data_IF_152914319507
#
_entry.id   IF_152914319507
#
_cell.length_a   1.000
_cell.length_b   1.000
_cell.length_c   1.000
_cell.angle_alpha   90.00
_cell.angle_beta   90.00
_cell.angle_gamma   90.00
#
_symmetry.space_group_name_H-M   'P 1'
#
loop_
_entity.id
_entity.type
_entity.pdbx_description
1 polymer ?
#
# COMPACT_ATOMS: atom_id res chain seq x y z
N UNK A 1 -18.70 -6.83 -5.53
CA UNK A 1 -18.75 -6.45 -4.11
C UNK A 1 -18.94 -7.69 -3.42
N UNK A 2 -20.58 -8.05 -3.47
CA UNK A 2 -21.17 -9.27 -2.37
C UNK A 2 -20.91 -10.47 -2.31
N UNK A 3 -19.95 -10.71 -3.58
CA UNK A 3 -19.42 -12.63 -3.78
C UNK A 3 -18.38 -12.47 -2.61
N UNK A 4 -17.25 -11.91 -3.17
CA UNK A 4 -15.92 -11.43 -2.73
C UNK A 4 -16.00 -11.06 -1.58
N UNK A 5 -16.75 -10.35 -0.88
CA UNK A 5 -17.23 -10.19 0.80
C UNK A 5 -17.25 -11.77 1.44
N UNK A 6 -18.74 -12.52 1.01
CA UNK A 6 -18.89 -13.42 1.22
C UNK A 6 -17.91 -14.88 1.03
N UNK A 7 -16.77 -14.22 0.37
CA UNK A 7 -15.82 -15.48 0.08
C UNK A 7 -14.91 -15.18 1.22
N UNK A 8 -14.39 -14.08 1.56
CA UNK A 8 -13.66 -13.38 2.87
C UNK A 8 -14.44 -13.86 3.80
N UNK A 9 -15.38 -13.71 4.13
CA UNK A 9 -16.43 -14.13 4.90
C UNK A 9 -16.15 -15.57 5.23
N UNK A 10 -16.35 -16.73 4.54
CA UNK A 10 -16.12 -18.00 4.22
C UNK A 10 -14.73 -18.13 4.73
N UNK A 11 -13.92 -17.52 4.07
CA UNK A 11 -12.28 -17.72 4.29
C UNK A 11 -12.05 -18.07 5.95
N UNK A 12 -12.72 -16.85 6.70
CA UNK A 12 -12.28 -16.89 7.84
C UNK A 12 -12.65 -18.06 8.82
N UNK A 13 -13.96 -18.50 8.60
CA UNK A 13 -14.06 -20.15 9.08
C UNK A 13 -13.28 -20.98 8.58
N UNK A 14 -13.23 -21.45 7.04
CA UNK A 14 -12.58 -22.45 6.52
C UNK A 14 -11.34 -21.86 5.49
N UNK A 15 -10.51 -21.68 5.95
CA UNK A 15 -9.05 -20.94 4.93
C UNK A 15 -8.94 -21.50 3.76
N UNK A 16 -9.60 -22.78 3.14
CA UNK A 16 -9.86 -22.85 1.86
C UNK A 16 -10.67 -22.97 1.27
N UNK A 17 -11.41 -21.61 1.57
CA UNK A 17 -12.44 -21.11 0.78
C UNK A 17 -11.91 -20.09 0.10
N UNK A 18 -10.64 -19.65 0.57
CA UNK A 18 -9.62 -18.69 -0.09
C UNK A 18 -9.55 -18.73 -1.19
N UNK A 19 -9.11 -20.36 -1.86
CA UNK A 19 -8.33 -20.67 -2.76
C UNK A 19 -9.01 -19.67 -3.87
N UNK A 20 -10.51 -20.36 -3.61
CA UNK A 20 -11.24 -19.58 -5.33
C UNK A 20 -11.34 -18.49 -5.26
N UNK A 21 -10.56 -17.48 -4.81
CA UNK A 21 -9.71 -16.11 -5.23
C UNK A 21 -9.19 -16.06 -6.25
N UNK A 22 -8.46 -17.21 -6.90
CA UNK A 22 -7.73 -17.49 -8.12
C UNK A 22 -8.73 -17.09 -9.20
N UNK A 23 -9.76 -17.61 -9.28
CA UNK A 23 -10.57 -17.65 -10.11
C UNK A 23 -11.05 -16.28 -10.58
N UNK A 24 -11.03 -15.24 -9.65
CA UNK A 24 -11.64 -14.33 -9.99
C UNK A 24 -10.72 -12.93 -10.37
N UNK A 25 -11.21 -12.30 -11.04
CA UNK A 25 -10.23 -10.75 -11.73
C UNK A 25 -9.96 -9.94 -11.08
N UNK A 26 -8.54 -9.72 -11.03
CA UNK A 26 -8.15 -8.69 -10.11
C UNK A 26 -9.15 -7.45 -10.26
N UNK A 27 -9.34 -6.63 -10.69
CA UNK A 27 -10.17 -5.60 -11.06
C UNK A 27 -11.45 -5.74 -9.80
N UNK A 28 -12.00 -7.22 -9.31
CA UNK A 28 -13.54 -7.26 -8.32
C UNK A 28 -12.35 -7.48 -7.52
N UNK A 29 -11.35 -7.99 -7.00
CA UNK A 29 -10.34 -7.66 -6.00
C UNK A 29 -9.98 -6.12 -4.92
N UNK A 30 -9.93 -5.50 -6.26
CA UNK A 30 -9.21 -4.10 -6.00
C UNK A 30 -10.00 -3.38 -5.09
N UNK A 31 -11.38 -3.74 -5.15
CA UNK A 31 -12.15 -2.69 -3.67
C UNK A 31 -11.87 -2.84 -2.54
N UNK A 32 -11.44 -4.54 -2.30
CA UNK A 32 -10.84 -4.81 -0.95
C UNK A 32 -9.63 -4.77 -0.25
N UNK A 33 -8.66 -4.42 -1.94
CA UNK A 33 -7.23 -3.43 -1.33
C UNK A 33 -7.72 -2.42 -0.97
N UNK A 34 -8.50 -1.71 -1.54
CA UNK A 34 -8.46 -0.12 -1.57
C UNK A 34 -9.22 0.15 -0.26
N UNK A 35 -10.14 -1.01 0.28
CA UNK A 35 -10.96 -0.86 1.70
C UNK A 35 -9.61 -1.13 2.98
N UNK A 36 -8.78 -2.43 2.60
CA UNK A 36 -8.07 -2.17 3.66
C UNK A 36 -6.73 -0.80 3.73
N UNK A 37 -6.31 -0.13 3.03
CA UNK A 37 -5.77 0.61 2.73
C UNK A 37 -6.09 1.79 3.20
N UNK A 38 -7.61 2.38 3.31
CA UNK A 38 -8.58 3.27 3.62
C UNK A 38 -8.84 2.99 5.29
N UNK A 39 -8.51 2.25 5.83
CA UNK A 39 -8.63 1.36 7.27
C UNK A 39 -7.93 1.41 8.16
N UNK A 40 -6.45 1.24 7.32
CA UNK A 40 -4.92 1.74 7.56
C UNK A 40 -4.60 3.20 7.66
N UNK A 41 -4.80 3.74 6.61
CA UNK A 41 -5.29 5.18 6.62
C UNK A 41 -5.47 6.19 7.96
N UNK A 42 -6.55 5.48 7.83
CA UNK A 42 -8.16 5.98 8.98
C UNK A 42 -7.06 6.06 10.34
N UNK A 43 -6.69 4.09 10.68
CA UNK A 43 -6.42 4.18 11.95
C UNK A 43 -5.06 5.41 11.92
N UNK A 44 -4.28 5.64 11.29
CA UNK A 44 -2.69 6.38 11.05
C UNK A 44 -3.04 8.31 11.63
N UNK A 45 -4.17 8.52 10.80
CA UNK A 45 -5.10 9.85 11.04
C UNK A 45 -5.45 10.21 12.09
N UNK A 46 -6.08 8.61 12.95
CA UNK A 46 -6.61 8.72 14.09
C UNK A 46 -5.34 8.78 15.39
N UNK A 47 -4.70 8.05 15.18
CA UNK A 47 -3.01 8.72 15.68
C UNK A 47 -2.56 10.09 15.95
N UNK A 48 -2.49 10.59 14.72
CA UNK A 48 -2.14 11.67 14.27
C UNK A 48 -3.13 12.52 14.70
N UNK A 49 -3.94 12.67 15.27
CA UNK A 49 -5.15 13.43 15.13
C UNK A 49 -4.65 15.00 16.54
N UNK A 50 -3.82 14.45 17.36
CA UNK A 50 -3.70 14.53 19.11
C UNK A 50 -2.13 16.13 18.02
N UNK A 51 -1.78 15.40 17.55
CA UNK A 51 0.05 16.22 16.76
C UNK A 51 -0.83 16.97 15.82
N UNK A 52 -1.71 17.00 15.37
CA UNK A 52 -2.25 17.49 13.85
C UNK A 52 -3.09 18.86 14.73
N UNK A 53 -3.65 18.74 15.71
CA UNK A 53 -4.77 19.43 16.82
C UNK A 53 -3.82 20.27 17.76
N UNK A 54 -2.38 19.92 18.07
CA UNK A 54 -1.60 20.80 18.79
C UNK A 54 -1.01 21.47 17.99
N UNK A 55 -0.38 21.25 16.88
CA UNK A 55 -0.01 22.35 16.24
C UNK A 55 -0.42 23.46 15.66
N UNK A 56 -2.13 23.31 15.04
CA UNK A 56 -2.87 23.56 14.49
C UNK A 56 -3.38 25.07 15.77
N UNK A 57 -3.78 24.69 17.17
CA UNK A 57 -3.62 25.60 18.15
C UNK A 57 -2.34 26.13 18.53
N UNK A 58 -1.36 26.08 18.16
CA UNK A 58 0.06 26.15 18.61
C UNK A 58 0.41 27.72 17.85
N UNK A 59 -0.20 27.13 16.31
CA UNK A 59 0.14 28.25 15.17
C UNK A 59 -1.37 29.51 15.41
N UNK A 60 -2.31 28.55 15.49
CA UNK A 60 -3.64 29.77 16.07
C UNK A 60 -3.44 30.84 17.38
N UNK A 61 -2.39 30.55 18.50
CA UNK A 61 -2.15 31.32 19.31
C UNK A 61 -1.01 32.09 18.90
N UNK A 62 -0.21 31.91 18.37
CA UNK A 62 1.47 32.72 17.81
C UNK A 62 0.34 33.80 16.80
N UNK A 63 -0.36 33.43 16.15
CA UNK A 63 -1.12 34.55 15.42
C UNK A 63 -1.48 35.32 16.21
N UNK A 64 -1.81 35.21 17.65
CA UNK A 64 -2.52 36.35 18.09
C UNK A 64 -1.57 37.77 18.60
N UNK A 65 0.14 37.43 18.68
CA UNK A 65 0.94 37.84 18.73
C UNK A 65 1.68 38.50 17.83
N UNK A 66 1.00 38.56 16.55
CA UNK A 66 2.23 38.99 15.76
C UNK A 66 2.46 40.47 15.99
N UNK A 67 3.39 41.39 15.41
CA UNK A 67 4.07 42.68 15.72
C UNK A 67 3.17 42.85 14.42
N UNK A 68 2.79 44.20 13.72
CA UNK A 68 3.20 45.06 12.60
C UNK A 68 4.30 45.11 12.26
N UNK A 69 4.16 44.39 10.72
CA UNK A 69 5.45 44.46 9.85
C UNK A 69 4.76 44.80 8.40
N UNK A 70 5.97 45.49 7.93
CA UNK A 70 5.48 45.25 6.09
C UNK A 70 6.71 45.10 5.51
N UNK A 71 6.75 44.45 4.24
CA UNK A 71 8.30 44.19 3.46
C UNK A 71 8.41 45.10 2.61
N UNK A 72 9.65 46.66 2.52
CA UNK A 72 9.64 47.22 1.91
C UNK A 72 11.14 46.94 1.09
N UNK A 73 10.70 46.99 0.08
CA UNK A 73 11.99 46.98 -0.99
C UNK A 73 12.64 45.69 -0.74
N UNK A 74 11.54 44.65 -0.76
CA UNK A 74 11.92 42.93 0.04
C UNK A 74 12.46 43.04 0.73
N UNK A 75 12.34 44.07 1.72
CA UNK A 75 13.30 43.52 3.15
C UNK A 75 12.14 44.14 3.93
N UNK A 76 11.89 42.82 5.05
CA UNK A 76 10.83 42.96 6.54
C UNK A 76 11.53 43.95 7.07
N UNK A 77 10.26 44.83 7.71
CA UNK A 77 10.76 45.89 8.38
C UNK A 77 9.39 45.83 9.17
N UNK A 78 9.50 45.89 10.85
CA UNK A 78 8.61 46.25 11.55
C UNK A 78 8.65 47.70 12.12
N UNK A 79 7.00 48.16 12.27
CA UNK A 79 6.69 49.52 13.12
C UNK A 79 7.59 49.96 13.91
N UNK A 80 7.50 51.41 13.56
CA UNK A 80 8.79 51.95 14.53
C UNK A 80 8.29 51.55 16.27
N UNK A 81 7.24 50.80 16.47
CA UNK A 81 7.17 50.62 18.07
C UNK A 81 6.88 49.33 18.23
N UNK A 82 6.86 48.21 17.15
CA UNK A 82 7.02 46.81 17.40
C UNK A 82 8.49 46.24 17.87
N UNK A 83 8.03 45.60 18.88
CA UNK A 83 9.39 44.26 18.85
C UNK A 83 9.20 43.52 17.87
N UNK A 84 10.77 42.56 17.78
CA UNK A 84 10.92 41.05 16.98
C UNK A 84 9.62 40.41 18.13
N UNK A 85 9.46 39.07 17.33
CA UNK A 85 8.63 37.85 18.29
C UNK A 85 9.33 36.95 18.15
N UNK A 86 9.38 36.51 19.16
CA UNK A 86 9.80 35.11 19.66
C UNK A 86 8.93 34.42 20.27
N UNK A 87 8.42 33.74 19.41
CA UNK A 87 7.34 31.96 19.87
C UNK A 87 7.47 31.34 20.12
N UNK A 88 7.58 30.49 20.72
CA UNK A 88 7.82 29.18 21.30
C UNK A 88 7.11 28.28 21.72
N UNK A 89 6.32 27.30 21.48
CA UNK A 89 5.59 26.32 22.01
C UNK A 89 6.15 24.98 21.71
N UNK A 90 5.76 23.77 22.47
CA UNK A 90 5.73 22.05 22.56
C UNK A 90 6.10 21.72 20.50
N UNK A 91 5.24 22.53 19.67
CA UNK A 91 5.29 22.01 18.56
C UNK A 91 5.58 22.59 17.70
N UNK A 92 5.59 23.85 17.72
CA UNK A 92 5.46 24.99 16.92
C UNK A 92 5.98 26.51 17.63
N UNK A 93 7.34 26.95 16.26
CA UNK A 93 8.15 27.84 17.04
C UNK A 93 7.54 28.97 16.09
N UNK A 94 7.55 30.46 16.09
CA UNK A 94 7.78 31.73 14.70
C UNK A 94 8.42 32.51 15.56
N UNK A 95 9.03 32.70 14.49
CA UNK A 95 10.69 34.35 15.11
C UNK A 95 10.15 35.30 13.91
N UNK A 96 9.97 36.54 14.06
CA UNK A 96 9.41 37.30 13.16
C UNK A 96 10.95 38.98 13.81
N UNK A 97 11.99 38.61 13.09
CA UNK A 97 13.30 39.65 13.55
C UNK A 97 13.57 40.25 11.98
N UNK A 98 13.93 41.89 11.87
CA UNK A 98 13.86 42.38 10.60
C UNK A 98 15.37 42.82 11.13
N UNK A 99 15.93 42.42 11.97
CA UNK A 99 17.69 42.46 12.45
C UNK A 99 18.50 41.70 11.48
N UNK A 100 17.85 40.46 11.94
CA UNK A 100 18.74 39.06 11.55
C UNK A 100 18.75 39.15 9.82
N UNK A 101 19.98 39.50 9.55
CA UNK A 101 20.29 38.81 8.13
C UNK A 101 20.87 37.56 7.67
N UNK A 102 20.18 37.21 6.75
CA UNK A 102 20.98 35.56 6.35
C UNK A 102 22.42 35.96 5.72
N UNK A 103 23.08 34.71 6.32
CA UNK A 103 24.53 34.70 5.63
C UNK A 103 24.20 34.38 4.20
N UNK A 104 25.68 34.11 3.51
CA UNK A 104 25.41 33.89 1.67
C UNK A 104 25.32 32.77 1.85
N UNK A 105 25.40 31.85 2.66
CA UNK A 105 24.97 30.32 2.55
C UNK A 105 23.75 29.91 2.76
N UNK A 106 22.81 29.75 2.07
CA UNK A 106 21.07 29.57 1.75
C UNK A 106 20.67 28.76 2.72
N UNK A 107 21.67 27.77 3.34
CA UNK A 107 20.97 27.10 4.29
C UNK A 107 21.66 27.26 6.18
N UNK A 108 22.54 28.65 6.18
CA UNK A 108 22.94 28.85 7.23
C UNK A 108 21.94 30.59 7.99
N UNK A 109 22.06 30.56 9.08
CA UNK A 109 21.23 32.10 9.35
C UNK A 109 22.61 32.75 10.65
N UNK A 110 23.00 33.88 9.94
CA UNK A 110 23.91 34.35 10.79
C UNK A 110 23.77 35.10 12.41
N UNK A 111 22.98 34.08 13.06
CA UNK A 111 22.60 34.44 14.58
C UNK A 111 23.48 34.72 15.63
N UNK A 112 23.37 35.76 16.12
CA UNK A 112 24.25 35.99 17.37
C UNK A 112 23.77 34.92 18.14
N UNK A 113 24.80 34.31 19.75
CA UNK A 113 24.43 33.82 20.66
C UNK A 113 23.26 33.95 21.27
N UNK A 114 23.15 34.75 21.33
CA UNK A 114 21.86 35.91 22.31
C UNK A 114 20.85 34.88 21.49
N UNK A 115 20.40 35.61 20.17
CA UNK A 115 19.86 35.30 19.15
C UNK A 115 19.43 33.83 19.06
N UNK A 116 20.48 32.98 18.88
CA UNK A 116 20.36 31.54 19.03
C UNK A 116 20.06 30.78 20.46
N UNK A 117 20.31 31.39 21.32
CA UNK A 117 19.62 30.95 22.88
C UNK A 117 17.90 30.62 23.01
N UNK A 118 17.34 31.92 21.88
CA UNK A 118 15.94 32.12 22.08
C UNK A 118 15.26 31.49 21.05
N UNK A 119 16.24 30.07 20.01
CA UNK A 119 15.42 29.57 19.06
C UNK A 119 15.58 27.91 19.72
N UNK A 120 14.79 27.32 19.17
CA UNK A 120 15.27 25.34 19.85
C UNK A 120 15.12 24.31 18.87
N UNK A 121 15.50 24.37 18.55
CA UNK A 121 16.24 23.42 17.26
C UNK A 121 15.58 22.11 17.22
N UNK A 122 14.78 21.80 18.36
CA UNK A 122 14.41 20.29 18.59
C UNK A 122 12.61 20.72 18.42
N UNK A 123 12.20 22.06 18.12
CA UNK A 123 11.00 22.03 17.68
C UNK A 123 10.46 21.41 16.34
N UNK A 124 9.47 20.57 16.16
CA UNK A 124 9.00 19.90 15.49
C UNK A 124 8.53 20.72 14.01
N UNK A 125 8.44 22.67 14.28
CA UNK A 125 7.91 23.02 12.79
C UNK A 125 8.12 24.80 13.53
N UNK A 126 9.30 25.25 12.51
CA UNK A 126 9.51 26.38 13.05
C UNK A 126 9.37 27.54 12.07
N UNK A 127 9.17 28.43 12.06
CA UNK A 127 9.25 29.91 11.17
C UNK A 127 9.78 30.68 11.54
N UNK A 128 10.18 30.81 10.33
CA UNK A 128 11.78 32.30 10.59
C UNK A 128 11.42 33.27 9.78
N UNK A 129 10.93 34.57 10.09
CA UNK A 129 10.68 35.32 9.05
C UNK A 129 11.80 36.66 9.70
N UNK A 130 12.89 36.58 8.76
CA UNK A 130 14.69 37.65 9.01
C UNK A 130 14.68 38.70 7.74
N UNK A 131 15.06 39.84 7.89
CA UNK A 131 15.12 40.91 7.20
C UNK A 131 14.94 40.43 5.86
N UNK A 132 15.77 39.61 4.74
CA UNK A 132 16.13 39.41 3.70
C UNK A 132 15.60 38.14 2.89
N UNK A 133 15.28 36.97 4.08
CA UNK A 133 15.13 35.71 3.76
C UNK A 133 13.74 35.57 4.99
N UNK A 134 13.19 34.16 4.33
CA UNK A 134 12.21 33.27 5.73
C UNK A 134 12.89 32.09 5.00
N UNK A 135 11.67 31.26 6.42
CA UNK A 135 12.51 29.51 6.50
C UNK A 135 11.29 28.99 6.94
N UNK A 136 11.27 27.79 7.12
CA UNK A 136 10.74 26.76 7.28
C UNK A 136 11.87 25.86 8.21
N UNK A 137 11.66 25.21 9.14
CA UNK A 137 12.46 24.42 9.64
C UNK A 137 11.29 23.13 10.17
N UNK A 138 11.59 22.13 9.36
CA UNK A 138 10.99 21.21 10.13
C UNK A 138 11.91 19.73 10.92
N UNK A 139 11.90 19.64 12.23
CA UNK A 139 12.71 19.28 12.91
C UNK A 139 14.19 20.02 12.55
N UNK A 140 15.59 19.06 12.53
CA UNK A 140 16.54 19.90 12.16
C UNK A 140 16.94 20.65 11.01
N UNK A 141 16.43 20.05 9.73
CA UNK A 141 16.10 20.72 8.39
C UNK A 141 15.85 21.63 8.17
N UNK A 142 16.26 22.93 7.72
CA UNK A 142 16.23 24.23 7.33
C UNK A 142 15.57 24.27 5.81
N UNK A 143 14.55 24.73 5.58
CA UNK A 143 14.16 25.10 3.91
C UNK A 143 13.93 26.56 3.82
N UNK A 144 14.49 26.96 2.63
CA UNK A 144 14.20 28.50 2.69
C UNK A 144 12.86 28.29 1.49
N UNK A 145 12.16 29.50 1.70
CA UNK A 145 10.88 30.31 1.41
C UNK A 145 10.84 30.93 0.33
N UNK A 146 10.81 30.66 -0.68
CA UNK A 146 11.34 31.78 -2.02
C UNK A 146 10.70 32.68 -2.14
N UNK A 147 9.12 32.77 -1.79
CA UNK A 147 7.98 33.62 -2.09
C UNK A 147 7.37 33.99 -0.90
N UNK A 148 8.36 33.75 0.18
CA UNK A 148 7.77 34.53 1.39
C UNK A 148 7.31 36.35 1.58
N UNK A 149 8.04 37.45 0.86
CA UNK A 149 7.93 38.14 0.61
C UNK A 149 6.38 38.46 0.46
N UNK A 150 5.87 37.59 -0.71
CA UNK A 150 4.61 37.34 -1.46
C UNK A 150 3.34 37.34 -0.67
N UNK A 151 3.58 36.08 -0.53
CA UNK A 151 2.70 35.52 0.34
C UNK A 151 2.33 35.65 1.80
N UNK A 152 3.24 36.35 2.77
CA UNK A 152 3.10 36.68 3.86
C UNK A 152 3.45 38.42 4.11
N UNK A 153 3.36 39.36 3.06
CA UNK A 153 3.36 40.21 3.11
C UNK A 153 3.24 41.43 4.45
N UNK A 154 1.69 40.77 4.99
CA UNK A 154 1.39 41.38 6.17
C UNK A 154 0.92 40.46 7.14
N UNK A 155 0.87 40.92 8.57
CA UNK A 155 0.47 40.36 9.86
C UNK A 155 -0.81 39.39 9.36
N UNK A 156 -1.82 40.35 8.66
CA UNK A 156 -2.99 39.54 8.41
C UNK A 156 -3.04 38.36 7.15
N UNK A 157 -2.26 38.14 6.41
CA UNK A 157 -1.90 37.15 5.19
C UNK A 157 -1.00 35.89 6.25
N UNK A 158 -0.03 36.28 7.57
CA UNK A 158 0.53 35.75 7.78
C UNK A 158 -0.74 34.91 9.30
N UNK A 159 -1.43 35.76 9.66
CA UNK A 159 -2.68 35.11 10.73
C UNK A 159 -3.53 34.51 9.72
N UNK A 160 -3.79 34.43 8.37
CA UNK A 160 -4.67 33.71 7.74
C UNK A 160 -4.53 32.09 7.71
N UNK A 161 -2.52 32.43 7.30
CA UNK A 161 -2.13 30.86 7.27
C UNK A 161 -2.26 30.39 8.53
N UNK A 162 -1.54 30.94 9.27
CA UNK A 162 -1.34 30.63 10.65
C UNK A 162 -2.98 29.83 11.20
N UNK A 163 -3.87 30.49 10.93
CA UNK A 163 -5.15 30.03 11.37
C UNK A 163 -5.89 28.69 9.91
N UNK A 164 -5.32 28.53 8.86
CA UNK A 164 -5.15 28.07 8.08
C UNK A 164 -6.22 26.11 8.34
N UNK A 165 -5.06 26.12 9.32
CA UNK A 165 -5.29 24.30 9.67
C UNK A 165 -6.74 24.90 10.91
N UNK A 166 -6.47 25.41 11.78
CA UNK A 166 -7.57 25.48 12.47
C UNK A 166 -9.18 25.52 11.72
N UNK A 167 -9.08 26.58 10.50
CA UNK A 167 -10.87 26.86 10.24
C UNK A 167 -10.60 25.80 9.27
N UNK A 168 -9.49 24.98 8.75
CA UNK A 168 -10.20 24.12 7.62
C UNK A 168 -10.13 22.41 8.14
N UNK A 169 -9.51 22.44 9.44
CA UNK A 169 -9.58 21.38 9.86
C UNK A 169 -9.84 20.13 8.89
N UNK A 170 -11.48 19.65 8.74
CA UNK A 170 -11.73 18.75 7.97
C UNK A 170 -11.07 18.56 6.57
N UNK A 171 -10.84 19.69 6.02
CA UNK A 171 -9.94 19.65 4.56
C UNK A 171 -8.53 18.91 4.99
N UNK A 172 -7.89 19.43 6.09
CA UNK A 172 -6.86 19.06 6.68
C UNK A 172 -6.39 17.45 7.06
N UNK A 173 -7.54 17.43 7.73
CA UNK A 173 -7.73 15.56 8.12
C UNK A 173 -7.92 14.38 6.53
N UNK A 174 -8.45 15.10 6.04
CA UNK A 174 -8.56 14.80 4.44
C UNK A 174 -7.23 14.75 3.58
N UNK A 175 -6.26 15.89 3.44
CA UNK A 175 -4.91 15.94 3.18
C UNK A 175 -4.61 14.32 3.54
N UNK A 176 -4.51 14.71 5.43
CA UNK A 176 -3.83 13.36 5.49
C UNK A 176 -4.51 11.96 5.52
N UNK A 177 -5.45 11.85 5.29
CA UNK A 177 -6.02 10.64 4.82
C UNK A 177 -5.38 10.09 3.36
N UNK A 178 -5.47 11.28 2.61
CA UNK A 178 -5.07 10.94 0.80
C UNK A 178 -3.65 10.78 1.14
N UNK A 179 -2.47 11.49 1.96
CA UNK A 179 -1.45 11.14 1.90
C UNK A 179 -1.10 9.80 2.79
N UNK A 180 -1.50 9.17 3.68
CA UNK A 180 -1.16 8.05 4.36
C UNK A 180 -2.05 7.16 3.36
N UNK A 181 -2.66 7.07 2.70
CA UNK A 181 -3.69 6.35 1.70
C UNK A 181 -2.76 5.86 0.69
N UNK A 182 -1.83 6.77 0.28
CA UNK A 182 -0.93 6.64 -0.81
C UNK A 182 0.67 5.91 -0.65
N UNK A 183 0.98 6.27 1.15
CA UNK A 183 2.22 5.61 1.85
C UNK A 183 1.48 3.86 2.05
N UNK A 184 -0.09 4.02 2.21
CA UNK A 184 -0.24 2.65 3.12
C UNK A 184 -0.52 1.53 1.03
N UNK A 185 -1.18 2.32 0.45
CA UNK A 185 -1.19 1.86 -0.27
C UNK A 185 -0.11 1.45 -1.18
N UNK A 186 1.17 1.57 -1.34
CA UNK A 186 2.65 1.55 -2.26
C UNK A 186 2.54 0.35 -1.03
N UNK A 187 3.26 0.48 0.15
CA UNK A 187 3.34 -0.52 1.11
C UNK A 187 2.95 -1.69 0.94
N UNK A 188 1.12 -1.93 1.07
CA UNK A 188 0.36 -2.66 0.70
C UNK A 188 0.38 -3.82 -0.03
N UNK A 189 0.60 -3.02 -1.88
CA UNK A 189 1.44 -3.59 -2.59
C UNK A 189 2.52 -4.17 -2.64
N UNK A 190 3.77 -3.58 -2.09
CA UNK A 190 4.96 -4.09 -2.01
C UNK A 190 4.69 -5.46 -0.94
N UNK A 191 4.25 -5.64 -0.27
CA UNK A 191 3.84 -6.92 0.84
C UNK A 191 3.38 -7.28 0.24
N UNK A 192 1.92 -7.34 -0.35
CA UNK A 192 1.47 -8.59 -1.27
C UNK A 192 2.53 -8.79 -2.16
N UNK A 193 3.28 -8.42 -3.16
CA UNK A 193 4.13 -8.77 -4.04
C UNK A 193 5.17 -9.48 -3.07
N UNK A 194 5.91 -9.14 -2.34
CA UNK A 194 6.62 -9.84 -1.38
C UNK A 194 6.05 -11.70 -1.01
N UNK A 195 5.08 -11.46 -0.34
CA UNK A 195 4.06 -12.18 -0.27
C UNK A 195 4.09 -13.74 -1.20
N UNK A 196 3.69 -13.22 -2.52
CA UNK A 196 3.76 -13.60 -3.28
C UNK A 196 4.82 -14.34 -3.90
N UNK A 197 5.93 -13.74 -3.88
CA UNK A 197 7.10 -14.22 -4.43
C UNK A 197 7.88 -15.35 -3.44
N UNK A 198 7.62 -14.96 -1.91
CA UNK A 198 7.72 -16.11 -0.94
C UNK A 198 6.55 -17.59 -1.36
N UNK A 199 5.39 -17.55 -2.08
CA UNK A 199 4.59 -18.15 -1.96
C UNK A 199 4.96 -19.04 -3.18
N UNK A 200 5.88 -18.06 -3.77
CA UNK A 200 6.68 -19.18 -4.54
C UNK A 200 7.85 -20.05 -4.85
N UNK A 201 8.00 -20.05 -3.73
CA UNK A 201 8.81 -21.55 -2.98
C UNK A 201 8.45 -22.83 -2.34
N UNK A 202 6.82 -22.22 -1.79
CA UNK A 202 5.94 -23.38 -2.05
C UNK A 202 5.08 -24.22 -2.86
N UNK A 203 4.98 -22.88 -4.29
CA UNK A 203 4.51 -22.97 -5.32
C UNK A 203 5.67 -24.30 -6.55
N UNK A 204 6.69 -24.27 -6.20
CA UNK A 204 7.87 -25.70 -6.85
C UNK A 204 7.12 -26.80 -6.71
N UNK A 205 6.49 -26.99 -5.26
CA UNK A 205 6.16 -28.15 -4.93
C UNK A 205 4.36 -28.45 -4.89
N UNK A 206 3.55 -27.84 -5.67
CA UNK A 206 2.43 -27.91 -6.17
C UNK A 206 2.65 -29.06 -7.37
N UNK A 207 1.64 -29.88 -7.62
CA UNK A 207 1.31 -30.53 -9.18
C UNK A 207 0.73 -29.45 -10.08
N UNK A 208 0.52 -28.68 -10.03
CA UNK A 208 -0.10 -27.33 -10.93
C UNK A 208 0.03 -26.54 -10.18
N UNK A 209 1.19 -25.44 -10.68
CA UNK A 209 2.20 -24.14 -10.31
C UNK A 209 0.92 -23.08 -10.57
N UNK A 210 0.75 -22.25 -9.44
CA UNK A 210 0.02 -20.90 -9.24
C UNK A 210 0.92 -19.62 -10.09
N UNK A 211 0.11 -19.22 -11.18
CA UNK A 211 1.26 -17.84 -11.82
C UNK A 211 1.48 -16.89 -10.65
N UNK A 212 2.61 -15.99 -10.75
CA UNK A 212 2.93 -14.76 -10.09
C UNK A 212 1.40 -13.82 -9.78
N UNK A 213 0.64 -13.70 -10.95
CA UNK A 213 -0.98 -13.03 -10.32
C UNK A 213 -1.49 -14.00 -9.70
N UNK A 214 -2.17 -14.84 -9.71
CA UNK A 214 -2.76 -15.79 -8.93
C UNK A 214 -1.82 -15.84 -7.32
N UNK A 215 -0.97 -15.67 -7.46
CA UNK A 215 -0.39 -15.74 -6.08
C UNK A 215 -0.49 -14.45 -5.16
N UNK A 216 -0.66 -13.51 -5.75
CA UNK A 216 -0.71 -12.31 -5.73
C UNK A 216 -1.94 -11.76 -5.17
N UNK A 217 -3.10 -12.30 -5.99
CA UNK A 217 -4.79 -12.19 -5.65
C UNK A 217 -4.88 -13.09 -4.33
N UNK A 218 -4.16 -14.16 -4.16
CA UNK A 218 -4.48 -14.98 -2.88
C UNK A 218 -3.91 -14.15 -1.72
N UNK A 219 -2.63 -13.38 -1.92
CA UNK A 219 -1.92 -12.58 -1.22
C UNK A 219 -2.72 -11.43 -0.38
N UNK A 220 -3.72 -10.58 -1.68
CA UNK A 220 -4.83 -9.34 -1.52
C UNK A 220 -5.52 -9.62 -0.45
N UNK A 221 -6.06 -11.02 -0.75
CA UNK A 221 -7.66 -11.28 -0.05
C UNK A 221 -7.18 -11.91 1.44
N UNK A 222 -6.07 -12.84 1.15
CA UNK A 222 -5.93 -13.05 2.84
C UNK A 222 -5.72 -11.93 3.76
N UNK A 223 -4.78 -11.05 2.78
CA UNK A 223 -4.04 -9.99 3.66
C UNK A 223 -5.47 -8.90 4.35
N UNK A 224 -6.29 -8.78 3.29
CA UNK A 224 -7.58 -8.13 3.57
C UNK A 224 -7.93 -7.91 5.35
N UNK A 225 -8.04 -8.90 5.90
CA UNK A 225 -8.22 -9.20 7.48
C UNK A 225 -7.21 -8.80 8.79
N UNK A 226 -5.97 -9.38 8.53
CA UNK A 226 -4.89 -8.69 9.26
C UNK A 226 -4.91 -7.33 9.24
N UNK A 227 -4.73 -7.06 7.64
CA UNK A 227 -4.65 -5.32 7.26
C UNK A 227 -5.98 -4.72 8.05
N UNK A 228 -6.91 -5.13 7.83
CA UNK A 228 -8.48 -4.36 8.11
C UNK A 228 -8.47 -4.49 10.00
N UNK A 229 -8.28 -5.20 10.39
CA UNK A 229 -8.47 -5.55 12.68
C UNK A 229 -7.03 -4.68 12.56
N UNK A 230 -5.78 -4.44 11.85
CA UNK A 230 -5.15 -3.61 12.29
C UNK A 230 -5.74 -2.33 12.26
N UNK A 231 -6.18 -1.78 10.89
CA UNK A 231 -6.68 -0.57 10.68
C UNK A 231 -8.02 0.02 12.09
N UNK A 232 -8.39 -1.10 12.40
CA UNK A 232 -9.76 -1.17 13.65
C UNK A 232 -9.00 -0.82 14.70
N UNK A 233 -7.76 -1.55 14.93
CA UNK A 233 -7.42 -1.27 16.50
C UNK A 233 -6.55 -0.52 16.24
N UNK A 234 -6.19 0.47 15.57
CA UNK A 234 -5.28 2.02 15.51
C UNK A 234 -6.76 2.58 15.44
N UNK A 235 -7.92 2.90 15.05
CA UNK A 235 -8.57 3.70 15.27
C UNK A 235 -9.23 3.58 16.85
N UNK A 236 -9.18 2.22 17.44
CA UNK A 236 -9.28 2.19 19.00
C UNK A 236 -8.51 2.66 19.71
N UNK A 237 -7.06 2.21 19.39
CA UNK A 237 -6.11 2.20 20.29
C UNK A 237 -4.54 2.59 19.78
N UNK A 238 -4.57 4.13 19.68
CA UNK A 238 -3.82 4.45 18.97
C UNK A 238 -2.40 4.60 18.89
N UNK A 239 -1.95 3.79 19.98
CA UNK A 239 -0.62 3.51 19.97
C UNK A 239 0.28 2.42 19.83
N UNK A 240 -0.73 1.14 19.11
CA UNK A 240 -0.57 0.24 18.86
C UNK A 240 0.51 0.23 17.75
N UNK A 241 1.59 -0.34 17.75
CA UNK A 241 2.85 -0.29 16.48
C UNK A 241 2.42 -0.74 14.91
N UNK A 242 3.03 -0.18 14.15
CA UNK A 242 2.43 -0.84 13.07
C UNK A 242 3.56 -1.82 11.72
N UNK A 243 3.66 -2.69 12.89
CA UNK A 243 4.97 -3.30 11.67
C UNK A 243 4.13 -4.54 10.82
N UNK A 244 3.86 -3.85 9.57
CA UNK A 244 3.64 -4.87 8.50
C UNK A 244 4.35 -5.70 8.51
N UNK A 245 5.66 -6.16 9.04
CA UNK A 245 5.98 -7.50 9.46
C UNK A 245 5.00 -8.55 10.01
N UNK A 246 3.89 -7.57 10.75
CA UNK A 246 3.10 -9.06 11.26
C UNK A 246 1.62 -9.56 10.31
N UNK A 247 1.44 -8.03 9.81
CA UNK A 247 0.71 -8.76 7.97
C UNK A 247 1.00 -9.67 7.21
N UNK A 248 2.54 -9.28 6.91
CA UNK A 248 3.16 -10.24 6.47
C UNK A 248 3.58 -11.61 6.60
N UNK A 249 4.04 -11.99 8.08
CA UNK A 249 3.66 -13.26 8.64
C UNK A 249 2.06 -14.10 8.89
N UNK A 250 1.68 -12.83 9.25
CA UNK A 250 0.09 -13.70 9.25
C UNK A 250 -0.45 -14.22 7.96
N UNK A 251 -0.39 -13.47 6.66
CA UNK A 251 -0.66 -13.63 5.37
C UNK A 251 0.10 -15.08 5.36
N UNK A 252 1.30 -15.71 5.30
CA UNK A 252 2.08 -16.53 5.08
C UNK A 252 1.36 -17.78 5.42
N UNK A 253 1.58 -17.67 7.09
CA UNK A 253 0.65 -18.40 8.23
C UNK A 253 -0.55 -18.94 7.71
N UNK A 254 -1.42 -17.96 7.33
CA UNK A 254 -2.83 -18.18 6.41
C UNK A 254 -2.75 -18.97 5.53
N UNK A 255 -1.92 -18.61 4.29
CA UNK A 255 -1.91 -19.20 3.23
C UNK A 255 -1.72 -20.55 3.05
N UNK A 256 -0.55 -20.60 4.27
CA UNK A 256 0.15 -22.02 4.29
C UNK A 256 -1.36 -23.09 5.02
N UNK A 257 -1.71 -22.56 5.91
CA UNK A 257 -2.69 -23.41 6.29
C UNK A 257 -3.77 -23.52 4.90
N UNK A 258 -4.61 -22.93 4.46
CA UNK A 258 -5.23 -22.53 3.30
C UNK A 258 -5.02 -23.54 2.52
N UNK A 259 -3.50 -23.74 2.18
CA UNK A 259 -3.17 -24.50 1.26
C UNK A 259 -3.12 -26.40 1.77
N UNK A 260 -2.39 -26.02 2.91
CA UNK A 260 -2.87 -27.76 3.69
C UNK A 260 -4.14 -28.19 3.84
N UNK A 261 -4.99 -27.45 4.31
CA UNK A 261 -6.41 -28.06 3.99
C UNK A 261 -7.55 -27.93 2.81
N UNK A 262 -6.79 -26.91 2.03
CA UNK A 262 -7.81 -27.52 0.65
C UNK A 262 -6.37 -28.48 0.28
N UNK A 263 -5.52 -29.49 0.46
CA UNK A 263 -4.64 -30.58 -0.20
C UNK A 263 -5.67 -31.64 0.27
N UNK A 264 -5.78 -31.39 1.97
CA UNK A 264 -6.94 -32.89 2.66
C UNK A 264 -8.09 -32.68 2.15
N UNK A 265 -8.42 -31.88 1.72
CA UNK A 265 -10.12 -32.07 1.23
C UNK A 265 -9.84 -32.92 -0.17
N UNK A 266 -9.03 -32.17 -1.06
CA UNK A 266 -9.02 -32.59 -2.40
C UNK A 266 -8.62 -34.62 -2.42
N UNK A 267 -7.73 -35.09 -1.36
CA UNK A 267 -7.69 -36.45 -0.79
C UNK A 267 -8.59 -37.06 -0.46
N UNK A 268 -9.29 -36.25 0.18
CA UNK A 268 -10.99 -36.94 0.72
C UNK A 268 -11.78 -37.36 -0.50
N UNK A 269 -11.64 -36.33 -1.46
CA UNK A 269 -12.39 -36.91 -2.73
C UNK A 269 -12.09 -37.54 -3.60
N UNK A 270 -10.75 -37.66 -3.49
CA UNK A 270 -10.25 -38.93 -4.47
C UNK A 270 -10.50 -40.22 -3.57
N UNK A 271 -10.32 -39.91 -2.47
CA UNK A 271 -10.40 -41.14 -1.46
C UNK A 271 -11.80 -41.81 -2.11
N UNK A 272 -13.35 -40.67 -1.55
CA UNK A 272 -14.36 -41.00 -1.94
C UNK A 272 -14.76 -41.78 -3.44
N UNK A 273 -14.17 -41.31 -4.52
CA UNK A 273 -14.04 -41.71 -5.75
C UNK A 273 -13.04 -42.86 -6.33
N UNK A 274 -12.30 -43.47 -5.49
CA UNK A 274 -11.27 -44.22 -5.75
C UNK A 274 -11.49 -45.51 -4.94
N UNK A 275 -12.00 -45.54 -3.74
CA UNK A 275 -12.03 -46.29 -3.17
C UNK A 275 -11.33 -47.13 -2.25
N UNK A 276 -9.59 -46.43 -2.54
CA UNK A 276 -8.33 -46.83 -1.75
C UNK A 276 -8.03 -46.36 -0.74
N UNK A 277 -7.91 -46.83 0.32
CA UNK A 277 -7.25 -45.86 1.97
C UNK A 277 -5.85 -46.12 1.54
N UNK A 278 -5.41 -44.83 1.44
CA UNK A 278 -4.45 -44.36 1.97
C UNK A 278 -3.96 -43.87 2.98
N UNK A 279 -2.78 -44.05 3.98
CA UNK A 279 -2.43 -43.39 5.25
C UNK A 279 -1.88 -42.40 5.03
N UNK A 280 -2.07 -41.63 6.48
CA UNK A 280 -0.82 -40.62 6.16
C UNK A 280 0.42 -40.96 5.97
N UNK A 281 1.00 -42.15 6.70
CA UNK A 281 2.06 -42.71 6.42
C UNK A 281 3.03 -43.20 4.71
N UNK A 282 1.23 -43.60 4.21
CA UNK A 282 1.51 -43.86 2.66
C UNK A 282 1.94 -42.55 1.66
N UNK A 283 0.92 -41.65 1.91
CA UNK A 283 1.66 -40.14 1.56
C UNK A 283 2.76 -39.61 1.47
N UNK A 284 3.54 -39.83 3.04
CA UNK A 284 4.67 -39.37 3.64
C UNK A 284 5.77 -40.16 2.96
N UNK A 285 5.15 -41.43 2.60
CA UNK A 285 6.30 -42.29 1.83
C UNK A 285 6.50 -42.52 0.59
N UNK A 286 5.08 -41.97 -0.43
CA UNK A 286 5.14 -41.92 -1.89
C UNK A 286 5.39 -40.15 -1.79
N UNK A 287 5.92 -39.51 -0.96
CA UNK A 287 6.03 -38.13 -1.22
C UNK A 287 7.85 -38.11 -0.85
N UNK A 288 8.51 -39.35 -0.23
CA UNK A 288 9.43 -39.57 -0.07
C UNK A 288 10.54 -40.22 -1.42
N UNK A 289 9.84 -41.09 -1.86
CA UNK A 289 9.79 -42.06 -2.94
C UNK A 289 9.70 -41.18 -4.32
N UNK A 290 8.86 -39.88 -4.62
CA UNK A 290 9.39 -39.33 -5.79
C UNK A 290 10.44 -38.30 -5.52
N UNK A 291 10.69 -38.01 -4.49
CA UNK A 291 12.04 -37.39 -4.55
C UNK A 291 13.56 -38.12 -4.18
N UNK A 292 13.46 -39.54 -4.39
CA UNK A 292 14.33 -40.63 -4.52
C UNK A 292 14.44 -40.78 -6.22
N UNK A 293 13.20 -41.29 -6.67
CA UNK A 293 13.20 -41.76 -8.30
C UNK A 293 13.51 -40.49 -9.41
N UNK A 294 13.76 -39.06 -8.41
CA UNK A 294 15.01 -37.88 -9.28
C UNK A 294 16.24 -37.59 -8.61
N UNK A 295 16.60 -38.88 -8.06
CA UNK A 295 18.03 -38.73 -7.92
C UNK A 295 18.82 -40.24 -8.88
N UNK A 296 17.68 -40.83 -9.03
CA UNK A 296 18.36 -42.36 -9.59
C UNK A 296 17.85 -42.82 -11.82
N UNK A 297 18.01 -41.68 -12.21
CA UNK A 297 17.55 -41.65 -13.32
C UNK A 297 18.61 -40.48 -14.12
N UNK A 298 19.55 -41.75 -13.60
CA UNK A 298 20.82 -41.47 -15.19
C UNK A 298 22.08 -42.59 -14.99
N UNK A 299 21.29 -43.90 -14.96
CA UNK A 299 22.53 -44.66 -15.91
C UNK A 299 21.35 -45.91 -15.92
N UNK A 300 21.40 -46.34 -17.06
CA UNK A 300 21.41 -47.47 -18.07
C UNK A 300 20.83 -47.20 -19.46
N UNK A 301 21.42 -47.20 -20.50
CA UNK A 301 21.37 -47.52 -21.83
C UNK A 301 20.99 -48.91 -22.24
N UNK A 302 20.09 -49.28 -22.96
CA UNK A 302 20.41 -50.16 -24.00
C UNK A 302 20.02 -50.27 -25.41
N UNK A 303 20.91 -50.87 -26.12
CA UNK A 303 20.95 -50.69 -27.51
C UNK A 303 20.41 -52.12 -28.21
N UNK A 304 19.64 -51.48 -29.41
CA UNK A 304 19.15 -52.42 -30.70
C UNK A 304 18.46 -53.75 -30.63
N UNK A 305 17.25 -53.93 -31.75
CA UNK A 305 17.28 -54.65 -32.41
C UNK A 305 16.25 -55.01 -33.22
N UNK A 306 16.01 -54.77 -34.46
CA UNK A 306 15.10 -54.71 -35.39
C UNK A 306 14.34 -56.20 -35.63
N UNK A 307 13.21 -56.36 -36.45
CA UNK A 307 13.14 -57.71 -36.95
C UNK A 307 11.60 -57.91 -37.65
N UNK A 308 11.61 -57.46 -39.31
CA UNK A 308 10.57 -57.67 -40.13
C UNK A 308 9.32 -57.92 -39.98
N UNK A 309 7.84 -57.53 -40.72
CA UNK A 309 7.38 -57.58 -41.99
C UNK A 309 6.37 -59.08 -42.12
N UNK A 310 4.76 -58.72 -42.25
CA UNK A 310 4.58 -58.98 -43.49
C UNK A 310 2.66 -60.29 -43.77
N UNK A 311 2.13 -59.73 -44.64
CA UNK A 311 1.13 -60.38 -45.01
C UNK A 311 -0.89 -60.37 -44.82
N UNK A 312 -1.60 -60.27 -45.10
CA UNK A 312 -1.96 -59.49 -46.56
C UNK A 312 -3.40 -59.06 -47.02
N UNK A 313 -3.44 -58.28 -47.84
CA UNK A 313 -4.81 -57.65 -48.78
C UNK A 313 -6.62 -57.89 -48.49
N UNK A 314 -7.12 -57.19 -48.22
CA UNK A 314 -8.09 -56.84 -49.31
C UNK A 314 -8.31 -55.63 -49.59
N UNK A 315 -9.03 -54.63 -50.57
CA UNK A 315 -9.27 -53.31 -51.20
C UNK A 315 -10.75 -54.07 -51.95
N UNK A 316 -11.57 -52.70 -52.42
CA UNK A 316 -11.85 -51.21 -52.15
C UNK A 316 -12.99 -50.23 -52.58
N UNK A 317 -12.85 -49.06 -52.10
CA UNK A 317 -12.78 -47.70 -52.75
C UNK A 317 -14.63 -47.91 -52.50
N UNK A 318 -15.47 -46.63 -53.10
CA UNK A 318 -14.56 -45.32 -53.13
C UNK A 318 -15.67 -44.05 -52.64
N UNK A 319 -14.63 -42.90 -52.42
CA UNK A 319 -14.87 -41.50 -52.76
C UNK A 319 -15.95 -40.13 -52.40
N UNK A 320 -15.94 -39.14 -51.82
CA UNK A 320 -15.21 -37.78 -52.47
C UNK A 320 -14.91 -37.01 -50.80
N UNK A 321 -14.29 -36.02 -50.99
CA UNK A 321 -13.41 -35.12 -50.55
C UNK A 321 -14.03 -34.05 -50.83
N UNK A 322 -13.86 -32.66 -50.09
CA UNK A 322 -13.63 -31.89 -50.36
C UNK A 322 -14.36 -30.09 -49.62
N UNK A 323 -14.07 -29.00 -49.27
CA UNK A 323 -13.31 -28.09 -49.22
C UNK A 323 -13.49 -26.55 -48.39
N UNK A 324 -12.57 -26.43 -47.45
CA UNK A 324 -12.69 -24.77 -47.36
C UNK A 324 -13.51 -23.68 -46.55
N UNK A 325 -13.45 -23.22 -45.66
CA UNK A 325 -13.69 -21.77 -45.42
C UNK A 325 -13.05 -20.50 -46.70
N UNK A 326 -13.54 -18.84 -46.13
CA UNK A 326 -14.12 -18.09 -45.36
C UNK A 326 -15.21 -17.50 -45.23
N UNK A 327 -15.69 -16.66 -44.46
CA UNK A 327 -15.01 -15.51 -44.16
C UNK A 327 -15.98 -14.56 -43.64
N UNK A 328 -15.60 -13.50 -42.62
CA UNK A 328 -16.14 -12.48 -41.88
C UNK A 328 -16.92 -11.26 -42.06
N UNK A 329 -17.85 -10.71 -41.09
CA UNK A 329 -18.39 -9.21 -40.87
C UNK A 329 -19.95 -9.37 -41.37
N UNK A 330 -20.55 -8.77 -40.41
CA UNK A 330 -20.67 -7.88 -39.50
C UNK A 330 -21.67 -7.23 -38.51
N UNK A 331 -21.45 -6.62 -37.76
CA UNK A 331 -22.74 -5.67 -36.87
C UNK A 331 -24.37 -6.13 -37.16
N UNK A 332 -25.34 -5.11 -36.44
CA UNK A 332 -25.44 -4.56 -34.91
C UNK A 332 -26.76 -4.54 -34.56
N UNK A 333 -27.22 -4.09 -33.32
CA UNK A 333 -28.56 -3.33 -33.14
C UNK A 333 -29.78 -4.00 -33.40
N UNK A 334 -30.50 -4.31 -32.09
CA UNK A 334 -31.84 -4.11 -31.67
C UNK A 334 -32.13 -2.46 -32.13
N UNK A 335 -33.33 -2.08 -32.35
CA UNK A 335 -34.35 -1.27 -31.49
C UNK A 335 -35.52 -1.12 -32.69
N UNK A 336 -36.82 -1.57 -32.97
CA UNK A 336 -37.85 -0.23 -32.56
C UNK A 336 -38.82 -1.04 -32.41
N UNK A 337 -39.77 -0.59 -30.91
CA UNK A 337 -41.08 -0.32 -30.77
C UNK A 337 -41.66 0.19 -31.57
N UNK A 338 -42.95 -0.37 -32.10
CA UNK A 338 -44.32 0.17 -31.68
C UNK A 338 -45.91 -1.01 -32.15
N UNK A 339 -46.39 -0.40 -31.56
CA UNK A 339 -48.15 -1.14 -31.10
C UNK A 339 -48.55 -2.19 -31.05
N UNK A 340 -49.26 -2.34 -29.96
CA UNK A 340 -50.50 -2.06 -29.71
C UNK A 340 -51.02 -2.40 -28.40
#
# INVERSE_FOLDING_TARGET
MKKIFKLVRKGLVNPRNIIAAYAYPLQRIIPLILLSILFLAAGEVSVSQELIGGLSNNMSTASKHLPEFNYILGNLKLADQAKPLYYQSKSFQLVIDDTIQATKDQNDVGLTPDQKAQIDDDTFLSLFFFKDKSYAQLGRNLYAIPQALTMFRSPNNLTMTLNYMKNHQFQVLLYFLLAFSMVHGLMYVIYMAITAMLLGFYNMRLSVPLSFLARFKLASVAGFYPSFVLGITNLILPLFPYPYPYILGFVLIYIYIMLREHTKHVHKIYHKLTGQEMTPEDVEKMLKESQNNETQVDTDSPSRSQKNLNDSETNPSPINTQIDQPEQKSTDSKQDEDKN
#
